data_IF_979122378227
#
_entry.id   IF_979122378227
#
_cell.length_a   1.000
_cell.length_b   1.000
_cell.length_c   1.000
_cell.angle_alpha   90.00
_cell.angle_beta   90.00
_cell.angle_gamma   90.00
#
_symmetry.space_group_name_H-M   'P 1'
#
loop_
_entity.id
_entity.type
_entity.pdbx_description
1 polymer ?
#
# COMPACT_ATOMS: atom_id res chain seq x y z
N UNK A 1 12.37 -1.25 12.93
CA UNK A 1 11.68 -1.60 11.94
C UNK A 1 11.37 -1.09 11.07
N UNK A 2 11.43 -1.42 9.43
CA UNK A 2 11.19 -0.85 8.74
C UNK A 2 9.83 -0.40 8.27
N UNK A 3 8.94 0.55 8.02
CA UNK A 3 7.30 1.54 8.12
C UNK A 3 7.36 1.17 6.38
N UNK A 4 6.21 0.26 6.22
CA UNK A 4 6.23 0.17 4.75
C UNK A 4 4.60 0.52 4.25
N UNK A 5 4.19 1.03 3.27
CA UNK A 5 2.86 1.54 2.66
C UNK A 5 2.63 0.89 1.51
N UNK A 6 1.71 0.09 1.42
CA UNK A 6 1.40 -0.69 0.15
C UNK A 6 0.02 -0.21 -0.46
N UNK A 7 0.28 0.25 -2.07
CA UNK A 7 -0.49 0.60 -2.64
C UNK A 7 -1.75 -0.39 -3.13
N UNK A 8 -2.85 -0.01 -3.44
CA UNK A 8 -3.86 -0.94 -3.49
C UNK A 8 -3.39 -2.06 -4.72
N UNK A 9 -3.03 -1.87 -5.65
CA UNK A 9 -2.75 -3.01 -6.39
C UNK A 9 -2.11 -4.12 -5.81
N UNK A 10 -0.90 -3.90 -4.78
CA UNK A 10 -0.29 -4.95 -4.29
C UNK A 10 -1.46 -5.96 -3.64
N UNK A 11 -2.24 -5.60 -2.25
CA UNK A 11 -3.11 -5.86 -1.97
C UNK A 11 -4.55 -6.40 -2.87
N UNK A 12 -4.43 -6.20 -3.92
CA UNK A 12 -5.44 -6.52 -5.46
C UNK A 12 -4.83 -8.09 -5.93
N UNK A 13 -3.39 -7.72 -6.17
CA UNK A 13 -2.72 -8.45 -6.96
C UNK A 13 -2.73 -10.18 -6.16
N UNK A 14 -2.60 -9.72 -4.67
CA UNK A 14 -2.03 -10.87 -3.68
C UNK A 14 -4.21 -11.66 -3.91
N UNK A 15 -5.19 -10.65 -3.58
CA UNK A 15 -6.35 -11.68 -3.26
C UNK A 15 -7.13 -12.16 -4.61
N UNK A 16 -6.46 -11.61 -5.81
CA UNK A 16 -7.29 -12.36 -7.09
C UNK A 16 -5.94 -12.80 -7.83
N UNK A 17 -5.02 -13.50 -7.29
CA UNK A 17 -3.73 -13.92 -7.62
C UNK A 17 -3.18 -13.65 -8.94
N UNK A 18 -3.31 -12.44 -9.01
CA UNK A 18 -3.14 -11.79 -10.53
C UNK A 18 -1.37 -11.79 -9.83
N UNK A 19 -0.50 -11.22 -11.33
CA UNK A 19 1.13 -11.37 -11.35
C UNK A 19 1.52 -10.13 -10.33
N UNK A 20 2.70 -10.74 -9.33
CA UNK A 20 2.54 -10.24 -8.52
C UNK A 20 2.16 -10.75 -6.98
N UNK A 21 1.07 -11.25 -7.14
CA UNK A 21 0.53 -11.74 -6.32
C UNK A 21 1.15 -12.83 -5.03
N UNK A 22 2.27 -13.45 -5.86
CA UNK A 22 3.03 -14.22 -5.03
C UNK A 22 4.21 -13.45 -4.18
N UNK A 23 4.54 -12.35 -4.69
CA UNK A 23 5.90 -11.73 -4.14
C UNK A 23 4.54 -10.80 -3.21
N UNK A 24 3.47 -9.96 -3.41
CA UNK A 24 2.60 -9.34 -2.24
C UNK A 24 2.18 -10.43 -1.25
N UNK A 25 2.17 -11.92 -1.15
CA UNK A 25 2.01 -13.15 -0.33
C UNK A 25 3.07 -12.87 0.58
N UNK A 26 4.49 -13.05 -0.24
CA UNK A 26 5.90 -13.20 1.07
C UNK A 26 5.50 -12.03 1.60
N UNK A 27 5.28 -10.66 1.22
CA UNK A 27 5.82 -9.88 1.84
C UNK A 27 4.82 -9.21 3.06
N UNK A 28 3.43 -10.25 2.72
CA UNK A 28 2.44 -10.02 3.99
C UNK A 28 3.07 -11.04 5.13
N UNK A 29 3.13 -11.67 4.44
CA UNK A 29 4.16 -13.06 5.85
C UNK A 29 4.64 -12.13 6.36
N UNK A 30 5.80 -11.27 5.88
CA UNK A 30 6.83 -11.07 6.62
C UNK A 30 6.02 -10.33 7.90
N UNK A 31 5.17 -9.61 7.35
CA UNK A 31 4.36 -8.59 8.25
C UNK A 31 3.73 -9.25 9.57
N UNK A 32 3.25 -10.25 9.12
CA UNK A 32 2.17 -10.78 9.75
C UNK A 32 3.40 -11.77 10.78
N UNK A 33 4.34 -11.90 10.49
CA UNK A 33 5.87 -12.36 11.45
C UNK A 33 6.76 -11.03 11.95
N UNK A 34 5.69 -9.75 11.73
CA UNK A 34 6.91 -8.57 12.84
C UNK A 34 7.82 -8.40 11.94
N UNK A 35 7.88 -8.61 11.21
CA UNK A 35 9.30 -8.55 10.65
C UNK A 35 9.85 -7.06 9.76
N UNK A 36 8.34 -6.59 9.26
CA UNK A 36 8.47 -4.94 8.73
C UNK A 36 6.89 -4.63 8.95
N UNK A 37 6.95 -2.99 9.50
CA UNK A 37 5.48 -2.56 9.47
C UNK A 37 5.00 -2.15 8.14
N UNK A 38 3.66 -3.10 8.81
CA UNK A 38 2.70 -2.98 6.92
C UNK A 38 1.76 -1.44 7.19
N UNK A 39 1.68 -1.23 6.47
CA UNK A 39 0.45 0.33 6.48
C UNK A 39 -0.36 0.45 5.34
N UNK A 40 -1.15 0.66 5.38
CA UNK A 40 -2.24 1.04 3.81
C UNK A 40 -3.50 1.93 4.16
N UNK A 41 -3.49 3.10 3.51
CA UNK A 41 -4.64 4.01 3.51
C UNK A 41 -6.18 3.45 4.37
N UNK A 42 -6.86 3.67 4.81
CA UNK A 42 -8.46 3.90 4.85
C UNK A 42 -9.11 3.82 3.31
N UNK A 43 -8.56 4.85 2.29
CA UNK A 43 -8.97 5.20 1.25
C UNK A 43 -8.83 3.62 0.45
N UNK A 44 -7.69 2.76 0.20
CA UNK A 44 -7.24 1.60 0.42
C UNK A 44 -7.98 0.61 0.48
N UNK A 45 -8.97 0.50 1.62
CA UNK A 45 -10.02 -0.76 1.66
C UNK A 45 -10.95 -0.44 0.91
N UNK A 46 -11.51 1.37 1.05
CA UNK A 46 -12.68 1.38 0.37
C UNK A 46 -12.26 1.20 -1.09
N UNK A 47 -11.36 1.73 -1.73
CA UNK A 47 -10.94 1.18 -2.97
C UNK A 47 -11.23 -0.26 -3.82
N UNK A 48 -10.52 -1.01 -2.36
CA UNK A 48 -10.98 -2.75 -2.90
C UNK A 48 -11.94 -3.19 -2.55
N UNK A 49 -12.33 -2.61 -1.58
CA UNK A 49 -14.45 -3.15 -1.82
C UNK A 49 -14.97 -2.98 -2.85
N UNK A 50 -14.92 -1.62 -3.45
CA UNK A 50 -15.21 -1.46 -4.71
C UNK A 50 -14.96 -2.43 -6.05
N UNK A 51 -13.67 -2.57 -6.28
CA UNK A 51 -13.03 -3.54 -7.11
C UNK A 51 -13.38 -4.85 -6.86
N UNK A 52 -13.71 -5.36 -5.76
CA UNK A 52 -13.64 -6.79 -5.25
C UNK A 52 -15.44 -7.21 -5.49
N UNK A 53 -15.97 -6.28 -5.74
CA UNK A 53 -17.36 -6.43 -5.47
C UNK A 53 -17.37 -7.52 -6.14
N UNK A 54 -18.55 -9.11 -5.52
CA UNK A 54 -18.47 -9.97 -5.72
C UNK A 54 -17.66 -10.79 -6.48
N UNK A 55 -16.61 -10.87 -6.49
CA UNK A 55 -15.15 -11.48 -6.48
C UNK A 55 -14.54 -12.30 -5.42
N UNK A 56 -14.63 -11.48 -4.27
CA UNK A 56 -14.20 -12.25 -3.21
C UNK A 56 -14.97 -11.69 -2.11
N UNK A 57 -14.88 -12.78 -0.81
CA UNK A 57 -15.59 -12.26 0.51
C UNK A 57 -15.03 -11.33 1.03
N UNK A 58 -15.37 -10.06 0.94
CA UNK A 58 -14.59 -8.99 1.41
C UNK A 58 -14.15 -8.69 3.20
N UNK A 59 -15.14 -9.35 3.74
CA UNK A 59 -15.18 -9.21 5.24
C UNK A 59 -14.53 -10.13 5.68
N UNK A 60 -14.77 -11.64 5.17
CA UNK A 60 -13.83 -12.00 6.06
C UNK A 60 -11.81 -11.84 5.52
N UNK A 61 -11.75 -11.42 4.01
CA UNK A 61 -10.41 -10.85 3.83
C UNK A 61 -9.73 -9.51 4.55
N UNK A 62 -10.69 -8.47 4.81
CA UNK A 62 -10.36 -7.30 5.48
C UNK A 62 -9.70 -8.17 6.90
N UNK A 63 -10.65 -8.61 7.37
CA UNK A 63 -10.71 -8.70 9.05
C UNK A 63 -9.15 -9.43 9.19
N UNK A 64 -9.05 -10.38 8.19
CA UNK A 64 -7.38 -10.97 8.14
C UNK A 64 -6.56 -10.16 8.10
N UNK A 65 -6.55 -9.22 6.83
CA UNK A 65 -5.21 -8.29 6.91
C UNK A 65 -5.16 -7.18 7.81
N UNK A 66 -5.91 -6.46 8.22
CA UNK A 66 -6.20 -5.71 9.00
C UNK A 66 -5.49 -6.29 10.68
N UNK A 67 -5.36 -7.31 10.57
CA UNK A 67 -4.94 -8.34 11.79
C UNK A 67 -3.30 -7.90 11.77
N UNK A 68 -2.72 -7.63 10.59
CA UNK A 68 -1.44 -6.87 10.46
C UNK A 68 -1.23 -6.32 9.73
N UNK A 69 -1.79 -5.37 9.15
CA UNK A 69 -1.96 -3.87 8.25
C UNK A 69 -2.25 -3.05 9.37
N UNK A 70 -1.47 -1.74 9.33
CA UNK A 70 -2.18 -0.88 9.90
C UNK A 70 -2.76 -0.08 9.31
N UNK A 71 -4.00 0.58 9.18
CA UNK A 71 -4.79 1.27 8.44
C UNK A 71 -5.13 2.65 9.13
N UNK A 72 -4.30 3.53 7.89
CA UNK A 72 -4.24 4.84 8.27
C UNK A 72 -5.28 5.14 7.95
N UNK A 73 -5.72 6.45 8.59
CA UNK A 73 -6.69 7.66 8.60
C UNK A 73 -6.41 8.50 7.44
N UNK A 74 -6.94 9.38 7.07
CA UNK A 74 -7.08 10.20 6.27
C UNK A 74 -8.06 11.81 6.68
N UNK A 75 -7.21 12.65 6.38
CA UNK A 75 -8.01 13.65 7.25
C UNK A 75 -8.04 15.31 5.94
N UNK A 76 -8.57 16.32 6.40
CA UNK A 76 -8.96 17.32 5.34
C UNK A 76 -7.69 17.74 5.12
N UNK A 77 -6.49 17.81 6.12
CA UNK A 77 -5.34 18.32 5.80
C UNK A 77 -4.56 17.71 4.76
N UNK A 78 -4.56 16.12 4.56
CA UNK A 78 -3.98 15.42 3.57
C UNK A 78 -4.60 15.35 1.77
N UNK A 79 -5.89 15.71 2.62
CA UNK A 79 -6.80 16.31 1.18
C UNK A 79 -6.50 17.99 0.44
N UNK A 80 -6.54 18.41 1.63
CA UNK A 80 -5.83 19.85 1.32
C UNK A 80 -4.17 20.02 0.92
N UNK A 81 -3.49 19.35 1.21
CA UNK A 81 -1.54 19.09 0.54
C UNK A 81 -1.84 18.20 -0.92
N UNK A 82 -3.19 17.48 -0.54
CA UNK A 82 -2.84 17.03 -2.37
C UNK A 82 -3.75 18.32 -3.81
N UNK A 83 -4.78 18.73 -2.92
CA UNK A 83 -5.10 19.56 -4.11
C UNK A 83 -4.08 20.42 -4.19
N UNK A 84 -3.40 21.21 -3.70
CA UNK A 84 -2.34 22.05 -3.74
C UNK A 84 -1.36 21.57 -4.82
N UNK A 85 -1.02 20.18 -5.13
CA UNK A 85 -0.12 19.72 -5.57
C UNK A 85 0.01 19.36 -7.06
N UNK A 86 -1.62 19.82 -7.21
CA UNK A 86 -1.53 19.60 -9.12
C UNK A 86 -1.65 18.50 -9.78
N UNK A 87 -1.24 17.68 -9.31
CA UNK A 87 -0.50 16.22 -9.85
C UNK A 87 -1.75 15.88 -10.79
N UNK A 88 -1.50 14.92 -12.20
CA UNK A 88 -2.11 14.48 -12.60
C UNK A 88 -2.99 13.09 -12.23
N UNK A 89 -2.65 12.27 -11.24
CA UNK A 89 -3.53 11.16 -10.52
C UNK A 89 -3.29 11.82 -9.41
N UNK A 90 -4.41 12.11 -8.63
CA UNK A 90 -5.19 12.70 -7.51
C UNK A 90 -5.29 11.78 -6.56
N UNK A 91 -5.40 10.85 -7.14
CA UNK A 91 -5.90 9.46 -5.86
C UNK A 91 -4.46 8.88 -5.26
N UNK A 92 -3.02 9.02 -5.99
CA UNK A 92 -1.75 8.63 -5.97
C UNK A 92 -1.18 9.50 -4.99
N UNK A 93 -1.86 10.99 -4.88
CA UNK A 93 -1.26 11.93 -4.57
C UNK A 93 -1.67 12.06 -2.98
N UNK A 94 -3.33 11.62 -2.52
CA UNK A 94 -4.06 11.17 -1.45
C UNK A 94 -3.08 9.87 -0.85
N UNK A 95 -3.05 9.02 -1.83
CA UNK A 95 -1.92 7.66 -0.89
C UNK A 95 -0.65 8.12 -0.56
N UNK A 96 0.22 8.77 -1.15
CA UNK A 96 1.55 9.45 -0.86
C UNK A 96 1.32 10.30 0.34
N UNK A 97 0.27 11.44 0.15
CA UNK A 97 0.22 12.00 1.39
C UNK A 97 0.13 11.50 2.81
N UNK A 98 -0.62 10.48 2.62
CA UNK A 98 -1.24 9.25 3.51
C UNK A 98 0.36 8.80 4.39
N UNK A 99 1.05 8.09 3.49
CA UNK A 99 2.18 7.69 3.69
C UNK A 99 3.29 8.30 4.38
N UNK A 100 3.46 9.85 3.43
CA UNK A 100 4.40 10.66 4.45
C UNK A 100 4.49 10.86 5.52
N UNK A 101 2.63 11.07 5.57
CA UNK A 101 2.20 12.06 7.28
C UNK A 101 2.63 10.03 8.12
N UNK A 102 2.64 9.80 8.01
CA UNK A 102 2.68 8.19 9.18
C UNK A 102 4.07 7.63 8.94
N UNK A 103 4.90 8.26 8.13
CA UNK A 103 6.77 8.05 8.48
C UNK A 103 6.74 7.03 8.32
N UNK A 104 6.39 6.43 6.27
CA UNK A 104 6.22 5.45 6.53
C UNK A 104 7.88 5.21 4.97
N UNK A 105 8.94 4.21 5.48
CA UNK A 105 10.54 4.88 4.41
C UNK A 105 10.13 4.23 3.16
N UNK A 106 8.88 3.36 2.73
CA UNK A 106 9.12 3.13 1.61
C UNK A 106 7.74 2.72 0.85
N UNK A 107 7.16 3.19 -0.11
CA UNK A 107 5.66 3.05 -0.89
C UNK A 107 6.41 1.91 -1.95
N UNK A 108 5.43 0.25 -1.44
CA UNK A 108 5.26 -0.55 -2.23
C UNK A 108 4.34 -0.42 -3.21
N UNK A 109 4.85 -0.88 -4.52
CA UNK A 109 3.94 -0.53 -5.76
C UNK A 109 4.18 -1.19 -7.17
N UNK A 110 3.12 -1.47 -7.60
CA UNK A 110 3.47 -2.52 -8.63
C UNK A 110 3.49 -1.64 -10.17
N UNK A 111 3.23 -0.06 -10.03
CA UNK A 111 3.58 1.14 -11.03
C UNK A 111 4.42 2.28 -10.41
N UNK A 112 5.19 2.43 -10.00
CA UNK A 112 6.31 2.94 -9.35
C UNK A 112 5.92 4.37 -10.40
N UNK A 113 5.28 4.68 -12.08
CA UNK A 113 5.42 6.07 -12.83
C UNK A 113 4.47 6.74 -12.47
N UNK A 114 3.56 6.34 -11.02
CA UNK A 114 1.94 6.92 -10.68
C UNK A 114 2.33 7.76 -9.55
N UNK A 115 4.02 7.54 -9.37
CA UNK A 115 4.10 8.32 -8.34
C UNK A 115 5.93 9.45 -8.20
N UNK A 116 6.65 8.66 -9.41
CA UNK A 116 8.00 9.34 -9.31
C UNK A 116 7.50 10.92 -9.55
N UNK A 117 7.22 11.16 -9.90
CA UNK A 117 6.89 13.04 -10.33
C UNK A 117 6.66 13.62 -8.65
N UNK A 118 6.10 12.87 -7.58
CA UNK A 118 6.64 13.99 -6.34
C UNK A 118 6.67 13.10 -5.64
N UNK A 119 7.34 12.01 -5.68
CA UNK A 119 7.71 11.00 -4.09
C UNK A 119 9.01 11.58 -4.11
N UNK A 120 9.08 11.99 -2.62
CA UNK A 120 10.49 11.67 -2.21
C UNK A 120 10.46 10.58 -1.43
N UNK A 121 9.80 9.74 -0.71
CA UNK A 121 10.03 7.62 -0.30
C UNK A 121 10.52 7.05 -1.43
N UNK A 122 11.34 6.37 -1.55
CA UNK A 122 11.93 4.99 -2.49
C UNK A 122 10.34 4.40 -2.68
N UNK A 123 10.55 4.11 -3.80
CA UNK A 123 9.18 3.74 -4.60
C UNK A 123 10.24 2.12 -4.70
N UNK A 124 9.37 0.87 -4.37
CA UNK A 124 9.58 -0.29 -4.63
C UNK A 124 8.93 -1.49 -4.80
N UNK A 125 9.13 -2.03 -6.21
CA UNK A 125 7.84 -3.81 -6.20
C UNK A 125 8.31 -4.32 -4.99
N UNK A 126 7.28 -5.03 -4.69
CA UNK A 126 7.81 -6.33 -3.37
C UNK A 126 8.52 -7.01 -3.79
N UNK A 127 8.80 -7.36 -5.09
CA UNK A 127 9.78 -8.49 -5.34
C UNK A 127 11.54 -7.64 -4.60
N UNK A 128 11.46 -6.58 -5.27
CA UNK A 128 12.43 -5.57 -4.82
C UNK A 128 12.90 -4.94 -3.55
N UNK A 129 11.35 -5.29 -2.47
CA UNK A 129 12.26 -4.84 -1.41
C UNK A 129 12.35 -6.15 -0.64
N UNK A 130 11.81 -6.90 -0.71
CA UNK A 130 12.17 -8.49 -0.18
C UNK A 130 13.17 -8.85 -0.68
N UNK A 131 14.40 -8.65 -1.78
CA UNK A 131 15.11 -8.65 -2.09
C UNK A 131 16.32 -7.96 -1.20
N UNK A 132 15.69 -6.71 -1.29
CA UNK A 132 16.68 -6.20 -0.17
C UNK A 132 16.55 -6.42 1.70
N UNK A 133 15.46 -6.98 1.92
CA UNK A 133 14.86 -7.11 3.05
C UNK A 133 15.97 -8.78 3.05
N UNK A 134 16.28 -9.53 2.49
CA UNK A 134 16.67 -10.65 2.65
C UNK A 134 17.86 -10.61 3.37
N UNK A 135 18.33 -11.41 4.53
CA UNK A 135 19.81 -11.64 4.85
C UNK A 135 20.47 -12.92 4.01
N UNK A 136 21.29 -12.88 3.72
CA UNK A 136 22.30 -13.48 3.13
C UNK A 136 22.72 -14.49 3.73
#
# INVERSE_FOLDING_TARGET
MKRVFLDTNILIDYILARAGGDDAKQLLMRGRDGEVSLYASFLTFANMAYILHGKADIYEMFAMLTGFITVLPMDSDQLQAALSQRVKDFEDMLQYQCAKVAGCDTIITGNKRHFTEFSDLPLMTANEFLTELAPE
#
